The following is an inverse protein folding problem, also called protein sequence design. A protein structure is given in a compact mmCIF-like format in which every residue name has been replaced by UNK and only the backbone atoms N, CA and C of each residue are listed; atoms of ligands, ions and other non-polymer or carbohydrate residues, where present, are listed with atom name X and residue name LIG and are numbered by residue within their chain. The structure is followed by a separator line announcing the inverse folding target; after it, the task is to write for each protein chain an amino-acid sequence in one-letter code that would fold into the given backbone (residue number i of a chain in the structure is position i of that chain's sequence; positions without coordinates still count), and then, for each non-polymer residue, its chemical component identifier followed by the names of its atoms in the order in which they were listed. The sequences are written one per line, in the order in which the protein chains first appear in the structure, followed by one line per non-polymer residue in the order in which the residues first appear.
data_IF_586103448662
#
_entry.id   IF_586103448662
#
_cell.length_a   1.000
_cell.length_b   1.000
_cell.length_c   1.000
_cell.angle_alpha   90.00
_cell.angle_beta   90.00
_cell.angle_gamma   90.00
#
_symmetry.space_group_name_H-M   'P 1'
#
loop_
_entity.id
_entity.type
_entity.pdbx_description
1 polymer ?
#
# COMPACT_ATOMS: atom_id res chain seq x y z
N UNK A 1 -11.26 0.21 7.95
CA UNK A 1 -11.24 -1.13 7.94
C UNK A 1 -10.17 -0.89 6.60
N UNK A 2 -10.31 0.18 5.38
CA UNK A 2 -9.87 -0.29 4.00
C UNK A 2 -8.20 -0.49 4.00
N UNK A 3 -7.56 -0.32 4.29
CA UNK A 3 -5.72 -0.42 4.18
C UNK A 3 -5.53 -1.59 4.74
N UNK A 4 -6.42 -2.70 5.56
CA UNK A 4 -6.30 -3.81 5.79
C UNK A 4 -6.34 -4.52 4.85
N UNK A 5 -7.47 -4.60 3.74
CA UNK A 5 -7.83 -5.28 2.66
C UNK A 5 -6.73 -5.09 1.46
N UNK A 6 -6.22 -3.85 1.61
CA UNK A 6 -5.12 -3.42 0.33
C UNK A 6 -4.05 -3.91 0.70
N UNK A 7 -3.53 -4.40 1.90
CA UNK A 7 -2.64 -5.20 2.70
C UNK A 7 -2.62 -6.93 2.04
N UNK A 8 -3.83 -7.63 2.00
CA UNK A 8 -3.50 -8.61 1.69
C UNK A 8 -3.61 -8.96 0.29
N UNK A 9 -4.16 -7.98 -0.39
CA UNK A 9 -4.26 -8.27 -1.90
C UNK A 9 -2.92 -7.77 -2.48
N UNK A 10 -1.78 -7.10 -1.70
CA UNK A 10 -0.36 -6.89 -1.99
C UNK A 10 0.50 -7.99 -2.88
N UNK A 11 1.09 -7.48 -4.16
CA UNK A 11 1.50 -8.45 -4.73
C UNK A 11 2.81 -9.57 -4.39
N UNK A 12 3.31 -8.85 -3.34
CA UNK A 12 4.37 -9.27 -2.63
C UNK A 12 4.57 -9.99 -1.30
N UNK A 13 4.04 -10.98 -0.94
CA UNK A 13 3.87 -11.68 0.74
C UNK A 13 5.11 -11.60 1.36
N UNK A 14 5.90 -11.31 0.46
CA UNK A 14 7.36 -10.63 1.38
C UNK A 14 7.37 -9.08 1.41
N UNK A 15 6.81 -8.25 1.08
CA UNK A 15 6.78 -7.02 1.24
C UNK A 15 6.50 -6.28 2.73
N UNK A 16 5.83 -7.33 3.50
CA UNK A 16 5.00 -7.28 4.58
C UNK A 16 4.61 -5.84 5.17
N UNK A 17 3.75 -5.50 4.32
CA UNK A 17 2.66 -4.56 4.47
C UNK A 17 2.12 -3.99 5.39
N UNK A 18 1.22 -4.92 6.15
CA UNK A 18 0.90 -4.76 7.08
C UNK A 18 1.49 -4.53 8.39
N UNK A 19 2.29 -5.80 8.78
CA UNK A 19 3.78 -5.33 10.25
C UNK A 19 4.01 -4.22 9.71
N UNK A 20 4.38 -3.23 8.80
CA UNK A 20 5.41 -2.31 8.59
C UNK A 20 4.21 -0.85 8.70
N UNK A 21 2.96 -0.83 8.40
CA UNK A 21 1.88 0.01 8.89
C UNK A 21 1.72 -0.06 10.12
N UNK A 22 1.38 -1.28 11.21
CA UNK A 22 1.19 -1.39 12.35
C UNK A 22 2.44 -0.61 13.32
N UNK A 23 3.45 -0.82 12.55
CA UNK A 23 5.05 -0.34 13.10
C UNK A 23 4.81 1.04 13.29
N UNK A 24 4.71 1.75 11.79
CA UNK A 24 4.31 3.37 11.87
C UNK A 24 3.22 3.59 12.53
N UNK A 25 2.55 3.19 12.66
CA UNK A 25 1.05 3.68 13.47
C UNK A 25 1.41 3.58 15.51
N UNK A 26 2.32 2.55 15.61
CA UNK A 26 2.52 1.84 17.16
C UNK A 26 3.52 3.23 17.40
N UNK A 27 4.62 3.73 16.56
CA UNK A 27 5.93 4.27 16.65
C UNK A 27 5.60 5.70 16.69
N UNK A 28 4.36 6.38 16.26
CA UNK A 28 3.74 8.02 16.00
C UNK A 28 2.50 7.35 17.06
N UNK A 29 2.43 6.82 17.63
CA UNK A 29 0.92 6.71 19.18
C UNK A 29 1.27 7.75 19.70
N UNK A 30 2.51 8.15 20.43
CA UNK A 30 2.34 8.79 21.40
C UNK A 30 2.64 10.46 21.33
N UNK A 31 2.55 10.39 19.70
CA UNK A 31 2.80 12.21 18.82
C UNK A 31 0.91 13.27 19.84
N UNK A 32 1.53 14.37 19.95
CA UNK A 32 0.57 15.05 20.58
C UNK A 32 0.77 16.17 20.37
N UNK A 33 1.46 16.61 19.05
CA UNK A 33 1.71 18.03 18.22
C UNK A 33 0.70 17.83 17.21
N UNK A 34 -0.04 18.66 16.56
CA UNK A 34 -0.85 18.42 15.47
C UNK A 34 -0.54 18.76 14.38
N UNK A 35 0.58 19.36 14.01
CA UNK A 35 1.56 19.90 12.77
C UNK A 35 1.83 18.30 12.71
N UNK A 36 2.94 17.40 13.36
CA UNK A 36 3.42 16.50 13.37
C UNK A 36 2.89 15.50 12.93
N UNK A 37 1.08 14.92 13.70
CA UNK A 37 0.11 14.24 13.23
C UNK A 37 -0.40 14.54 12.22
N UNK A 38 -0.25 15.72 11.66
CA UNK A 38 -0.70 16.00 10.13
C UNK A 38 0.32 15.56 9.29
N UNK A 39 1.13 15.73 9.41
CA UNK A 39 2.61 15.54 8.54
C UNK A 39 2.24 13.55 8.31
N UNK A 40 1.91 12.86 9.57
CA UNK A 40 2.01 11.45 9.88
C UNK A 40 0.39 11.06 9.09
N UNK A 41 -0.44 11.57 9.01
CA UNK A 41 -1.57 11.19 8.11
C UNK A 41 -1.30 11.57 7.01
N UNK A 42 -1.04 12.54 5.84
CA UNK A 42 -0.30 12.55 4.88
C UNK A 42 0.18 11.76 4.29
N UNK A 43 1.64 11.32 4.94
CA UNK A 43 2.29 10.21 4.68
C UNK A 43 1.73 8.69 4.54
N UNK A 44 0.42 8.87 5.08
CA UNK A 44 -0.16 7.59 5.33
C UNK A 44 -1.00 7.60 4.19
N UNK A 45 -1.69 8.43 3.73
CA UNK A 45 -2.34 8.95 2.32
C UNK A 45 -1.43 8.72 1.19
N UNK A 46 -0.56 9.31 1.33
CA UNK A 46 0.50 9.10 0.59
C UNK A 46 1.46 7.23 -0.09
N UNK A 47 1.01 6.77 1.18
CA UNK A 47 1.74 5.30 1.00
C UNK A 47 0.32 4.61 0.48
N UNK A 48 -0.43 4.70 0.64
CA UNK A 48 -2.07 4.62 0.52
C UNK A 48 -2.12 4.43 -1.32
N UNK A 49 -1.58 5.48 -1.32
CA UNK A 49 -1.84 6.15 -3.16
C UNK A 49 -0.80 4.95 -4.09
N UNK A 50 0.01 5.19 -3.33
CA UNK A 50 1.49 4.17 -4.02
C UNK A 50 1.15 2.53 -4.27
N UNK A 51 0.92 2.42 -2.95
CA UNK A 51 0.41 1.07 -2.60
C UNK A 51 -0.70 0.65 -3.71
N UNK A 52 -1.95 1.42 -3.87
CA UNK A 52 -3.05 1.01 -4.79
C UNK A 52 -2.89 0.98 -6.48
N UNK A 53 -1.71 2.10 -6.78
CA UNK A 53 -0.95 2.31 -7.45
C UNK A 53 -0.29 0.88 -8.62
N UNK A 54 0.94 0.41 -7.41
CA UNK A 54 1.75 -0.41 -7.58
C UNK A 54 0.70 -1.73 -8.14
N UNK A 55 -0.48 -2.28 -7.10
CA UNK A 55 -1.33 -3.53 -7.12
C UNK A 55 -1.90 -3.22 -8.37
N UNK A 56 -2.71 -2.13 -9.29
CA UNK A 56 -3.12 -1.90 -10.50
C UNK A 56 -2.24 -2.05 -11.56
N UNK A 57 -0.62 -1.52 -11.71
CA UNK A 57 0.26 -1.59 -12.12
C UNK A 57 0.41 -3.04 -12.81
N UNK A 58 0.50 -4.10 -11.47
CA UNK A 58 1.03 -5.21 -11.04
C UNK A 58 -0.63 -6.51 -12.03
N UNK A 59 -1.66 -5.89 -11.94
CA UNK A 59 -2.79 -6.63 -12.71
C UNK A 59 -2.82 -6.29 -14.24
N UNK A 60 -2.11 -4.93 -14.65
CA UNK A 60 -2.09 -4.70 -15.86
C UNK A 60 -1.07 -5.32 -16.34
N UNK A 61 -0.13 -5.30 -15.86
CA UNK A 61 1.53 -5.96 -16.10
C UNK A 61 1.03 -7.83 -16.50
N UNK A 62 0.32 -8.30 -15.78
CA UNK A 62 0.02 -9.73 -15.05
C UNK A 62 -1.26 -10.11 -17.02
N UNK A 63 -2.26 -8.80 -16.70
CA UNK A 63 -3.09 -8.93 -17.85
C UNK A 63 -2.52 -8.94 -19.49
N UNK A 64 -1.82 -7.90 -19.49
CA UNK A 64 -0.55 -7.45 -20.44
C UNK A 64 -0.06 -8.96 -21.46
N UNK A 65 0.35 -9.25 -20.42
CA UNK A 65 1.19 -10.70 -20.25
C UNK A 65 0.80 -11.99 -20.88
N UNK A 66 -0.72 -11.86 -20.59
CA UNK A 66 -1.47 -13.22 -20.61
C UNK A 66 -2.15 -12.86 -22.19
N UNK A 67 -2.48 -12.03 -22.45
CA UNK A 67 -3.34 -11.05 -23.68
C UNK A 67 -1.58 -11.42 -25.01
N UNK A 68 -0.47 -10.64 -24.42
CA UNK A 68 0.37 -11.23 -25.16
C UNK A 68 0.72 -12.47 -25.54
N UNK A 69 0.75 -13.35 -24.55
CA UNK A 69 0.55 -14.79 -24.89
C UNK A 69 -0.33 -15.80 -25.75
N UNK A 70 -1.68 -14.55 -25.58
CA UNK A 70 -3.02 -15.07 -26.29
C UNK A 70 -3.09 -14.54 -27.47
N UNK A 71 -2.61 -13.39 -28.37
CA UNK A 71 -2.45 -12.92 -29.28
C UNK A 71 -2.33 -14.13 -30.50
N UNK A 72 -2.70 -13.51 -31.76
CA UNK A 72 -2.56 -14.72 -32.90
C UNK A 72 -0.73 -14.78 -32.95
#
# INVERSE_FOLDING_TARGET
MQLHRLGREYPDPNYHFLPKLRAMFRKNAHLTDDKEIESKLKLAEFVKKETETLYRLKKYRTLRRRYVEQGP
#
